data_IF_200643712500
#
_entry.id   IF_200643712500
#
_cell.length_a   1.000
_cell.length_b   1.000
_cell.length_c   1.000
_cell.angle_alpha   90.00
_cell.angle_beta   90.00
_cell.angle_gamma   90.00
#
_symmetry.space_group_name_H-M   'P 1'
#
loop_
_entity.id
_entity.type
_entity.pdbx_description
1 polymer ?
#
# COMPACT_ATOMS: atom_id res chain seq x y z
N UNK A 1 -21.47 6.15 3.26
CA UNK A 1 -20.72 4.97 2.76
C UNK A 1 -20.61 4.62 1.31
N UNK A 2 -22.23 4.58 0.83
CA UNK A 2 -22.28 4.36 -0.80
C UNK A 2 -21.25 5.33 -1.71
N UNK A 3 -21.51 6.90 -1.52
CA UNK A 3 -20.95 7.48 -1.89
C UNK A 3 -19.15 7.38 -1.99
N UNK A 4 -18.89 7.09 -0.84
CA UNK A 4 -17.30 7.10 -0.28
C UNK A 4 -16.84 5.98 -1.43
N UNK A 5 -17.57 4.80 -1.46
CA UNK A 5 -17.34 3.64 -2.38
C UNK A 5 -17.31 3.99 -3.84
N UNK A 6 -18.62 4.85 -4.27
CA UNK A 6 -18.66 5.29 -5.40
C UNK A 6 -17.15 5.84 -5.95
N UNK A 7 -17.25 7.02 -4.96
CA UNK A 7 -15.90 7.64 -4.89
C UNK A 7 -14.15 7.47 -5.47
N UNK A 8 -14.07 6.18 -4.33
CA UNK A 8 -13.35 5.09 -4.94
C UNK A 8 -12.87 4.38 -5.63
N UNK A 9 -14.29 3.95 -6.63
CA UNK A 9 -14.09 3.40 -7.36
C UNK A 9 -13.71 3.87 -9.15
N UNK A 10 -14.51 5.14 -8.61
CA UNK A 10 -14.05 6.65 -9.44
C UNK A 10 -12.76 6.61 -9.66
N UNK A 11 -12.19 6.72 -8.79
CA UNK A 11 -10.80 6.88 -8.39
C UNK A 11 -9.38 6.39 -9.00
N UNK A 12 -10.00 4.94 -9.01
CA UNK A 12 -9.16 3.89 -9.38
C UNK A 12 -9.23 3.77 -10.73
N UNK A 13 -10.49 3.95 -11.66
CA UNK A 13 -10.89 4.02 -13.02
C UNK A 13 -9.92 5.23 -13.72
N UNK A 14 -10.13 6.49 -13.01
CA UNK A 14 -9.43 7.49 -13.58
C UNK A 14 -7.97 7.73 -13.78
N UNK A 15 -7.68 6.34 -12.92
CA UNK A 15 -5.70 5.99 -12.92
C UNK A 15 -5.67 4.86 -13.70
N UNK A 16 -6.71 3.86 -13.94
CA UNK A 16 -6.53 2.90 -14.81
C UNK A 16 -7.59 2.76 -16.02
N UNK A 17 -7.02 2.57 -17.02
CA UNK A 17 -7.53 2.99 -18.65
C UNK A 17 -8.44 1.51 -18.85
N UNK A 18 -7.94 0.32 -18.21
CA UNK A 18 -8.59 -1.21 -18.65
C UNK A 18 -9.99 -0.93 -18.65
N UNK A 19 -10.58 -0.93 -17.00
CA UNK A 19 -12.13 -1.46 -16.83
C UNK A 19 -12.54 0.31 -17.63
N UNK A 20 -13.94 -0.61 -18.80
CA UNK A 20 -14.76 -0.02 -19.04
C UNK A 20 -15.83 0.30 -18.04
N UNK A 21 -16.15 0.02 -17.20
CA UNK A 21 -17.14 0.27 -15.94
C UNK A 21 -16.38 0.32 -14.70
N UNK A 22 -17.08 0.97 -13.88
CA UNK A 22 -16.51 1.38 -12.69
C UNK A 22 -16.96 -0.01 -11.82
N UNK A 23 -18.04 -1.11 -12.13
CA UNK A 23 -18.40 -2.13 -11.74
C UNK A 23 -17.06 -3.07 -11.90
N UNK A 24 -16.49 -3.21 -13.15
CA UNK A 24 -15.54 -4.18 -13.28
C UNK A 24 -14.55 -3.85 -12.37
N UNK A 25 -13.82 -2.66 -11.61
CA UNK A 25 -12.89 -2.52 -10.88
C UNK A 25 -13.83 -3.20 -9.59
N UNK A 26 -14.47 -3.69 -9.21
CA UNK A 26 -14.93 -4.41 -7.84
C UNK A 26 -14.45 -5.84 -7.97
N UNK A 27 -14.14 -5.75 -9.19
CA UNK A 27 -13.41 -7.38 -9.37
C UNK A 27 -11.55 -7.50 -8.83
N UNK A 28 -11.06 -6.42 -9.01
CA UNK A 28 -9.69 -5.62 -8.26
C UNK A 28 -9.33 -6.18 -7.27
N UNK A 29 -8.20 -7.51 -6.89
CA UNK A 29 -7.81 -7.59 -5.83
C UNK A 29 -7.18 -6.27 -4.83
N UNK A 30 -6.71 -5.27 -5.51
CA UNK A 30 -6.22 -4.29 -4.42
C UNK A 30 -7.35 -3.40 -3.60
N UNK A 31 -8.61 -3.56 -4.33
CA UNK A 31 -10.12 -3.08 -3.53
C UNK A 31 -10.27 -4.09 -2.50
N UNK A 32 -10.39 -5.23 -2.37
CA UNK A 32 -10.70 -6.50 -1.16
C UNK A 32 -9.50 -6.35 -0.40
N UNK A 33 -8.39 -6.39 -1.00
CA UNK A 33 -7.17 -5.72 0.29
C UNK A 33 -7.34 -4.77 0.96
N UNK A 34 -7.53 -4.00 0.63
CA UNK A 34 -7.69 -2.19 0.91
C UNK A 34 -8.88 -2.49 2.36
N UNK A 35 -9.94 -3.26 1.91
CA UNK A 35 -11.69 -3.15 2.59
C UNK A 35 -11.25 -4.60 4.01
N UNK A 36 -10.65 -5.60 3.57
CA UNK A 36 -9.91 -6.59 4.48
C UNK A 36 -9.14 -5.53 5.42
N UNK A 37 -7.85 -4.63 4.57
CA UNK A 37 -6.98 -4.38 6.11
C UNK A 37 -8.01 -3.10 6.82
N UNK A 38 -8.88 -2.32 6.20
CA UNK A 38 -9.98 -1.62 6.91
C UNK A 38 -10.35 -2.06 8.58
N UNK A 39 -11.05 -3.60 8.67
CA UNK A 39 -11.29 -4.14 9.47
C UNK A 39 -10.13 -4.61 10.07
N UNK A 40 -9.24 -5.07 9.43
CA UNK A 40 -7.93 -5.52 10.57
C UNK A 40 -7.37 -4.24 11.00
N UNK A 41 -7.07 -3.20 10.71
CA UNK A 41 -6.66 -1.99 11.69
C UNK A 41 -7.39 -1.80 12.30
N UNK A 42 -8.88 -1.81 12.33
CA UNK A 42 -9.53 -1.50 13.44
C UNK A 42 -9.43 -1.99 14.55
N UNK A 43 -9.17 -3.79 14.68
CA UNK A 43 -8.78 -4.97 15.38
C UNK A 43 -7.55 -4.77 16.06
N UNK A 44 -6.89 -4.44 15.09
CA UNK A 44 -5.29 -4.37 15.85
C UNK A 44 -5.37 -2.73 16.67
N UNK A 45 -5.92 -1.54 16.64
CA UNK A 45 -5.82 -0.72 17.33
C UNK A 45 -7.22 -1.36 18.35
N UNK A 46 -7.72 -1.65 18.41
CA UNK A 46 -8.73 -2.02 19.80
C UNK A 46 -7.97 -3.64 20.69
N UNK A 47 -6.50 -3.48 20.64
CA UNK A 47 -5.83 -4.32 20.88
C UNK A 47 -6.10 -6.17 20.99
N UNK A 48 -6.85 -6.46 19.36
CA UNK A 48 -7.23 -7.70 18.96
C UNK A 48 -6.32 -8.27 18.41
N UNK A 49 -5.01 -8.45 18.58
CA UNK A 49 -3.82 -8.63 17.70
C UNK A 49 -3.83 -9.93 16.93
N UNK A 50 -4.52 -11.15 17.27
CA UNK A 50 -5.01 -12.46 16.76
C UNK A 50 -5.79 -12.38 15.95
N UNK A 51 -6.68 -11.63 16.00
CA UNK A 51 -8.11 -11.25 14.54
C UNK A 51 -7.32 -10.37 13.64
N UNK A 52 -6.86 -9.28 14.27
CA UNK A 52 -6.31 -9.10 13.40
C UNK A 52 -5.89 -9.21 12.09
N UNK A 53 -5.10 -10.20 12.55
CA UNK A 53 -3.62 -11.52 11.75
C UNK A 53 -4.52 -12.30 11.35
N UNK A 54 -5.68 -13.13 11.43
CA UNK A 54 -6.17 -13.82 11.05
C UNK A 54 -6.93 -13.10 9.82
N UNK A 55 -7.76 -11.54 10.10
CA UNK A 55 -8.24 -11.36 8.84
C UNK A 55 -7.58 -10.78 7.88
N UNK A 56 -6.09 -10.40 8.36
CA UNK A 56 -5.13 -10.23 7.07
C UNK A 56 -4.69 -11.34 6.72
N UNK A 57 -4.53 -12.81 7.16
CA UNK A 57 -4.40 -14.04 6.73
C UNK A 57 -5.32 -14.24 5.29
N UNK A 58 -6.73 -13.82 5.20
CA UNK A 58 -7.91 -14.61 5.12
C UNK A 58 -7.56 -13.39 3.52
N UNK A 59 -7.49 -12.36 4.06
CA UNK A 59 -7.03 -11.31 2.49
C UNK A 59 -6.42 -11.64 2.02
N UNK A 60 -4.83 -11.99 2.38
CA UNK A 60 -3.58 -12.90 1.57
C UNK A 60 -4.03 -13.35 0.68
N UNK A 61 -4.74 -15.04 1.44
CA UNK A 61 -5.17 -15.72 0.31
C UNK A 61 -5.87 -15.73 -0.39
N UNK A 62 -6.88 -14.49 -0.18
CA UNK A 62 -7.77 -14.46 -1.24
C UNK A 62 -7.06 -13.26 -2.23
N UNK A 63 -6.31 -12.26 -1.81
CA UNK A 63 -5.76 -11.37 -2.94
C UNK A 63 -4.37 -11.21 -3.28
N UNK A 64 -4.07 -12.04 -2.66
CA UNK A 64 -2.41 -12.13 -2.87
C UNK A 64 -1.46 -10.68 -2.91
N UNK A 65 -2.01 -10.22 -1.68
CA UNK A 65 -1.44 -8.78 -0.94
C UNK A 65 -1.60 -9.09 0.30
N UNK A 66 -0.33 -8.44 0.85
CA UNK A 66 -0.28 -8.17 2.36
C UNK A 66 0.27 -7.07 2.66
N UNK A 67 -1.22 -6.81 3.62
CA UNK A 67 -1.05 -5.99 4.29
C UNK A 67 -1.39 -5.60 5.88
N UNK A 68 0.34 -5.49 6.35
CA UNK A 68 -0.08 -5.73 8.03
C UNK A 68 -1.11 -4.56 8.60
N UNK A 69 -1.78 -5.07 9.98
CA UNK A 69 -2.78 -4.29 10.16
C UNK A 69 -2.33 -3.33 10.74
N UNK A 70 -1.48 -3.17 11.17
CA UNK A 70 -0.63 -1.99 11.79
C UNK A 70 -0.02 -0.88 10.87
N UNK A 71 -0.25 -1.26 9.69
CA UNK A 71 0.24 -0.10 8.44
C UNK A 71 -1.10 0.90 8.81
N UNK A 72 -0.90 2.18 8.41
CA UNK A 72 -1.64 2.94 8.52
C UNK A 72 -2.05 3.63 6.67
N UNK A 73 -3.49 3.82 6.51
CA UNK A 73 -3.44 4.05 5.20
C UNK A 73 -4.46 4.96 4.66
N UNK A 74 -4.08 6.00 3.94
CA UNK A 74 -4.92 7.44 3.31
C UNK A 74 -6.15 7.35 2.73
N UNK A 75 -6.25 7.69 1.54
CA UNK A 75 -7.65 7.88 0.95
C UNK A 75 -7.54 6.80 -0.42
N UNK A 76 -7.74 6.22 -0.81
CA UNK A 76 -7.67 6.02 -2.89
C UNK A 76 -6.75 5.68 -2.75
N UNK A 77 -5.71 4.47 -1.80
CA UNK A 77 -4.95 3.38 -2.42
C UNK A 77 -5.74 2.66 -3.51
N UNK A 78 -4.53 2.69 -4.79
CA UNK A 78 -4.57 1.95 -5.38
C UNK A 78 -3.87 1.02 -5.65
N UNK A 79 -3.79 -0.68 -5.37
CA UNK A 79 -2.57 -1.23 -5.60
C UNK A 79 -3.40 -2.42 -6.73
N UNK A 80 -2.55 -2.30 -7.96
CA UNK A 80 -3.04 -2.97 -9.26
C UNK A 80 -2.18 -4.08 -9.08
N UNK A 81 -2.96 -4.84 -9.54
CA UNK A 81 -2.94 -6.79 -9.55
C UNK A 81 -2.78 -7.47 -8.06
N UNK A 82 -1.61 -7.76 -7.80
CA UNK A 82 -1.00 -8.27 -6.57
C UNK A 82 0.33 -8.67 -5.95
N UNK A 83 1.20 -9.21 -5.26
CA UNK A 83 1.93 -10.06 -4.70
C UNK A 83 2.56 -8.67 -4.13
N UNK A 84 1.81 -7.81 -3.74
CA UNK A 84 2.45 -6.39 -2.72
C UNK A 84 2.29 -6.79 -1.39
N UNK A 85 3.79 -6.17 -0.73
CA UNK A 85 3.87 -6.39 0.70
C UNK A 85 3.90 -4.88 1.36
N UNK A 86 2.76 -4.91 2.45
CA UNK A 86 3.17 -3.75 3.44
C UNK A 86 3.39 -4.00 4.36
N UNK A 87 4.62 -3.49 5.10
CA UNK A 87 5.05 -3.78 6.49
C UNK A 87 4.15 -2.73 7.51
N UNK A 88 4.71 -3.20 8.84
CA UNK A 88 4.01 -2.52 9.80
C UNK A 88 3.80 -1.53 10.29
N UNK A 89 4.64 -1.04 9.87
CA UNK A 89 4.91 0.66 10.45
C UNK A 89 5.06 1.44 9.22
N UNK A 90 4.57 1.40 7.80
CA UNK A 90 4.50 1.62 6.74
C UNK A 90 3.11 2.76 6.93
N UNK A 91 3.62 3.85 6.50
CA UNK A 91 2.55 5.02 6.42
C UNK A 91 2.22 5.17 4.60
N UNK A 92 0.91 5.62 4.36
CA UNK A 92 0.81 5.43 2.81
C UNK A 92 -0.49 6.98 2.88
N UNK A 93 -0.05 7.80 2.15
CA UNK A 93 -1.35 8.63 1.66
C UNK A 93 -2.06 8.99 0.94
N UNK A 94 -2.69 10.02 0.56
CA UNK A 94 -4.04 9.88 0.07
C UNK A 94 -3.40 9.12 -1.84
N UNK A 95 -4.53 9.15 -2.48
CA UNK A 95 -4.28 9.14 -3.84
C UNK A 95 -2.82 8.28 -4.22
N UNK A 96 -2.16 7.42 -3.13
CA UNK A 96 -1.10 6.61 -3.80
C UNK A 96 -1.44 5.75 -4.78
N UNK A 97 -0.91 5.49 -5.58
CA UNK A 97 -0.91 4.01 -6.70
C UNK A 97 0.58 3.23 -6.58
N UNK A 98 0.10 1.54 -6.40
CA UNK A 98 1.09 0.91 -6.27
C UNK A 98 0.94 -0.36 -7.13
N UNK A 99 2.03 -0.24 -8.20
CA UNK A 99 1.88 -1.73 -8.84
C UNK A 99 2.19 -2.99 -8.47
N UNK A 100 2.40 -4.20 -9.24
CA UNK A 100 2.12 -5.74 -8.57
C UNK A 100 3.92 -5.36 -8.22
N UNK A 101 3.96 -6.58 -7.14
CA UNK A 101 5.42 -6.84 -6.82
C UNK A 101 6.47 -6.41 -5.80
N UNK A 102 5.71 -4.78 -5.32
CA UNK A 102 6.19 -4.21 -4.61
C UNK A 102 6.07 -4.32 -3.04
N UNK A 103 7.37 -3.92 -2.36
CA UNK A 103 7.44 -4.33 -1.23
C UNK A 103 7.96 -2.99 -0.39
N UNK A 104 7.28 -2.47 0.79
CA UNK A 104 7.41 -1.88 1.63
C UNK A 104 8.03 -2.16 2.76
N UNK A 105 9.13 -2.69 3.31
CA UNK A 105 9.87 -3.52 3.68
C UNK A 105 10.43 -2.92 4.84
N UNK A 106 10.83 -3.38 6.24
CA UNK A 106 12.15 -3.12 7.04
C UNK A 106 13.66 -3.64 6.19
N UNK A 107 14.47 -2.88 6.85
CA UNK A 107 16.18 -3.00 6.24
C UNK A 107 16.77 -4.34 7.37
N UNK A 108 16.63 -3.89 8.39
CA UNK A 108 17.07 -5.03 9.43
C UNK A 108 15.86 -5.48 10.75
N UNK A 109 15.77 -6.59 10.51
CA UNK A 109 15.04 -7.09 11.48
C UNK A 109 15.59 -7.59 12.97
N UNK A 110 16.72 -7.46 13.20
CA UNK A 110 17.68 -7.65 14.43
C UNK A 110 17.51 -6.08 15.25
N UNK A 111 17.29 -5.35 14.53
CA UNK A 111 17.07 -3.93 14.71
C UNK A 111 15.31 -3.66 15.82
N UNK A 112 15.03 -5.06 16.14
CA UNK A 112 13.57 -4.92 16.72
C UNK A 112 13.46 -3.47 18.04
N UNK A 113 14.01 -2.77 17.79
CA UNK A 113 13.75 -1.35 18.24
C UNK A 113 12.41 -1.34 18.05
N UNK A 114 11.26 -1.43 19.13
CA UNK A 114 9.69 -0.59 19.12
C UNK A 114 10.03 1.19 18.36
N UNK A 115 9.42 1.31 16.85
CA UNK A 115 10.00 2.69 16.16
C UNK A 115 9.63 1.95 14.82
N UNK A 116 9.60 3.63 13.71
CA UNK A 116 9.57 3.46 12.59
C UNK A 116 10.70 2.44 11.67
N UNK A 117 9.85 1.92 10.81
CA UNK A 117 11.32 0.43 10.18
C UNK A 117 10.85 0.53 8.87
N UNK A 118 9.33 0.83 8.60
CA UNK A 118 8.88 1.02 7.12
C UNK A 118 8.28 2.42 6.33
N UNK A 119 8.54 2.50 4.86
CA UNK A 119 8.43 3.37 4.47
C UNK A 119 7.55 4.68 4.79
N UNK A 120 7.63 5.61 4.40
CA UNK A 120 6.48 6.76 4.00
C UNK A 120 6.25 7.03 3.18
N UNK A 121 5.26 6.60 2.15
CA UNK A 121 4.81 7.57 1.14
C UNK A 121 3.73 8.52 1.34
N UNK A 122 4.00 9.59 0.80
CA UNK A 122 3.50 10.78 0.94
C UNK A 122 2.29 10.82 -0.26
N UNK A 123 1.30 12.04 -0.63
CA UNK A 123 0.42 11.77 -1.42
C UNK A 123 0.71 12.12 -2.59
N UNK A 124 -0.07 11.29 -3.57
CA UNK A 124 0.29 11.13 -4.70
C UNK A 124 1.23 10.67 -6.00
N UNK A 125 1.57 9.66 -5.16
CA UNK A 125 3.25 9.09 -4.88
C UNK A 125 2.61 7.63 -5.83
N UNK A 126 3.71 7.48 -6.80
CA UNK A 126 3.36 6.18 -7.88
C UNK A 126 4.52 5.45 -7.44
N UNK A 127 4.75 4.00 -7.49
CA UNK A 127 5.65 2.99 -7.39
C UNK A 127 5.41 2.32 -8.35
N UNK A 128 6.58 1.77 -9.31
CA UNK A 128 6.54 0.88 -10.15
C UNK A 128 6.12 -0.01 -9.65
N UNK A 129 6.23 -1.30 -10.70
CA UNK A 129 5.61 -3.04 -10.27
C UNK A 129 7.73 -3.34 -9.93
N UNK A 130 7.65 -4.20 -8.91
CA UNK A 130 8.55 -4.75 -8.31
C UNK A 130 9.25 -4.11 -7.38
N UNK A 131 9.34 -2.40 -7.20
CA UNK A 131 10.14 -1.91 -6.91
C UNK A 131 10.35 -2.48 -4.89
N UNK A 132 11.31 -1.75 -4.56
CA UNK A 132 11.76 -2.58 -3.07
C UNK A 132 11.93 -0.97 -2.55
N UNK A 133 10.90 -0.54 -1.46
CA UNK A 133 11.13 0.34 -0.60
C UNK A 133 11.37 -0.21 0.63
N UNK A 134 13.17 0.64 1.31
CA UNK A 134 13.76 -0.42 2.37
C UNK A 134 13.60 0.13 3.44
N UNK A 135 13.04 0.21 4.73
CA UNK A 135 13.99 1.08 5.84
C UNK A 135 12.71 2.61 6.42
N UNK A 136 13.02 3.10 7.54
CA UNK A 136 12.08 3.84 7.38
C UNK A 136 11.97 5.57 6.57
N UNK A 137 12.48 5.35 5.60
CA UNK A 137 12.52 6.74 4.64
C UNK A 137 11.35 7.13 3.87
N UNK A 138 11.58 8.22 3.68
CA UNK A 138 10.12 8.79 3.39
C UNK A 138 10.20 8.83 1.49
N UNK A 139 9.18 8.86 0.84
CA UNK A 139 8.83 9.19 -0.47
C UNK A 139 7.91 10.67 -0.77
N UNK A 140 8.86 11.70 -0.85
CA UNK A 140 7.80 12.64 -0.81
C UNK A 140 6.81 12.58 -1.96
N UNK A 141 5.66 13.62 -1.68
CA UNK A 141 4.47 13.99 -2.43
C UNK A 141 4.95 14.05 -4.02
N UNK A 142 3.99 13.58 -5.05
CA UNK A 142 4.11 13.59 -6.60
C UNK A 142 5.40 12.43 -6.84
N UNK A 143 6.23 12.13 -5.99
CA UNK A 143 7.00 11.32 -6.13
C UNK A 143 7.14 9.70 -6.96
N UNK A 144 7.79 9.71 -8.41
CA UNK A 144 7.76 8.15 -8.83
C UNK A 144 8.83 7.28 -8.28
N UNK A 145 8.47 5.99 -8.32
CA UNK A 145 9.59 4.90 -8.03
C UNK A 145 9.54 4.15 -9.96
N UNK A 146 10.82 4.34 -10.04
CA UNK A 146 11.05 3.39 -11.31
C UNK A 146 10.33 2.17 -10.94
N UNK A 147 10.38 1.05 -11.65
CA UNK A 147 9.76 -0.52 -11.71
C UNK A 147 11.44 -1.20 -11.64
N UNK A 148 11.47 -2.59 -10.60
CA UNK A 148 12.35 -2.63 -9.80
C UNK A 148 13.72 -1.94 -9.06
N UNK A 149 13.34 -0.79 -8.42
CA UNK A 149 14.09 0.32 -8.00
C UNK A 149 14.20 -0.44 -6.76
N UNK A 150 15.21 -0.32 -6.38
CA UNK A 150 15.64 -0.51 -4.62
C UNK A 150 15.70 0.96 -4.45
N UNK A 151 15.22 1.56 -3.10
CA UNK A 151 15.18 2.65 -2.77
C UNK A 151 15.23 2.58 -1.36
N UNK A 152 16.41 2.86 -0.76
CA UNK A 152 16.74 3.13 0.71
C UNK A 152 17.22 4.16 0.96
N UNK A 153 16.70 5.39 0.41
CA UNK A 153 17.15 6.98 1.06
C UNK A 153 15.94 7.52 0.51
N UNK A 154 15.12 8.49 1.45
CA UNK A 154 14.50 9.51 0.86
C UNK A 154 14.24 10.19 -0.30
N UNK A 155 13.45 10.20 -0.98
CA UNK A 155 12.97 10.67 -2.44
C UNK A 155 12.51 11.82 -2.42
N UNK A 156 12.81 12.96 -3.08
CA UNK A 156 12.06 14.04 -2.85
C UNK A 156 10.62 14.53 -3.58
N UNK A 157 9.86 15.90 -3.32
CA UNK A 157 9.00 15.62 -3.73
C UNK A 157 8.89 15.89 -5.31
N UNK A 158 8.14 15.34 -6.27
CA UNK A 158 8.03 15.16 -7.71
C UNK A 158 9.20 14.76 -8.61
N UNK A 159 10.30 13.95 -7.60
CA UNK A 159 11.43 13.34 -8.17
C UNK A 159 11.49 11.78 -8.60
N UNK A 160 11.73 11.44 -9.66
CA UNK A 160 11.79 9.97 -10.23
C UNK A 160 13.02 9.32 -8.99
N UNK A 161 12.69 8.32 -8.69
CA UNK A 161 13.12 7.55 -7.77
C UNK A 161 13.59 5.94 -8.69
N UNK A 162 14.79 5.90 -9.18
CA UNK A 162 15.29 4.91 -10.04
C UNK A 162 16.20 3.75 -9.48
N UNK A 163 16.61 3.81 -8.18
CA UNK A 163 17.10 3.04 -7.22
C UNK A 163 18.77 3.08 -7.53
N UNK A 164 19.41 1.74 -6.63
CA UNK A 164 20.97 2.37 -6.77
C UNK A 164 21.26 0.96 -7.71
#
# INVERSE_FOLDING_TARGET
MVAALIDYLDSIKSRDPAPRTRWEVLLYPGLWAVGYHRIAHWLYEADMFFLARLVNHWSRWLTAIDIHPGAKIGRHLFIDHGFTVIGETAEIGDNVTIYQCVTLGGTDPANGVAGKRHPTLADDVIVGSGAQILGPITVASRARIGANAVVTKDVPEGAVGVGV
#
